data_IF_729492461479
#
_entry.id   IF_729492461479
#
_cell.length_a   1.000
_cell.length_b   1.000
_cell.length_c   1.000
_cell.angle_alpha   90.00
_cell.angle_beta   90.00
_cell.angle_gamma   90.00
#
_symmetry.space_group_name_H-M   'P 1'
#
loop_
_entity.id
_entity.type
_entity.pdbx_description
1 polymer ?
#
# COMPACT_ATOMS: atom_id res chain seq x y z
N UNK A 1 -17.42 10.31 2.04
CA UNK A 1 -17.27 9.99 3.53
C UNK A 1 -17.07 8.18 3.33
N UNK A 2 -16.25 7.45 2.15
CA UNK A 2 -16.03 6.31 2.25
C UNK A 2 -14.30 6.25 1.59
N UNK A 3 -14.76 6.71 0.50
CA UNK A 3 -13.37 7.13 0.20
C UNK A 3 -12.10 7.91 0.81
N UNK A 4 -12.36 8.82 1.72
CA UNK A 4 -12.01 10.09 2.66
C UNK A 4 -11.63 8.49 3.58
N UNK A 5 -11.79 7.95 4.29
CA UNK A 5 -12.04 6.70 4.90
C UNK A 5 -10.87 5.99 4.93
N UNK A 6 -10.81 5.19 3.76
CA UNK A 6 -10.22 4.41 3.26
C UNK A 6 -8.27 5.40 2.89
N UNK A 7 -8.39 6.91 2.50
CA UNK A 7 -7.57 7.16 2.03
C UNK A 7 -6.78 7.64 3.46
N UNK A 8 -7.43 8.14 4.48
CA UNK A 8 -6.91 7.96 6.09
C UNK A 8 -6.19 7.29 6.37
N UNK A 9 -6.87 5.52 6.16
CA UNK A 9 -6.21 4.42 7.06
C UNK A 9 -4.88 4.12 5.93
N UNK A 10 -4.70 4.42 4.40
CA UNK A 10 -3.61 4.23 4.19
C UNK A 10 -2.52 5.58 4.37
N UNK A 11 -3.14 6.55 4.78
CA UNK A 11 -2.28 7.52 5.41
C UNK A 11 -1.29 7.12 6.17
N UNK A 12 -2.60 6.62 7.72
CA UNK A 12 -1.88 6.02 8.27
C UNK A 12 -0.96 4.86 8.48
N UNK A 13 -1.22 3.84 7.58
CA UNK A 13 -0.45 3.07 7.60
C UNK A 13 1.28 3.68 6.38
N UNK A 14 1.26 4.79 5.97
CA UNK A 14 1.80 5.00 5.66
C UNK A 14 3.21 5.33 6.49
N UNK A 15 2.48 6.24 7.55
CA UNK A 15 3.29 6.72 8.63
C UNK A 15 3.80 5.99 9.35
N UNK A 16 2.91 4.34 9.68
CA UNK A 16 3.58 3.28 10.09
C UNK A 16 4.86 2.78 9.56
N UNK A 17 4.88 2.94 8.09
CA UNK A 17 5.82 2.58 7.17
C UNK A 17 7.24 3.25 7.78
N UNK A 18 7.08 4.47 7.68
CA UNK A 18 8.53 5.29 8.02
C UNK A 18 8.81 5.07 9.35
N UNK A 19 7.95 4.66 10.44
CA UNK A 19 8.55 4.06 11.95
C UNK A 19 9.21 3.15 12.09
N UNK A 20 9.10 1.91 11.50
CA UNK A 20 9.99 0.86 11.48
C UNK A 20 10.26 -0.09 9.99
N UNK A 21 11.08 -0.45 9.75
CA UNK A 21 11.47 -1.11 8.24
C UNK A 21 11.13 -2.62 8.52
N UNK A 22 11.05 -3.25 9.58
CA UNK A 22 10.83 -4.48 9.99
C UNK A 22 9.24 -4.83 9.49
N UNK A 23 8.54 -4.38 9.52
CA UNK A 23 6.95 -4.57 9.04
C UNK A 23 6.60 -4.22 8.13
N UNK A 24 7.47 -3.93 6.99
CA UNK A 24 7.05 -3.37 5.77
C UNK A 24 6.26 -4.58 4.99
N UNK A 25 7.27 -5.41 4.78
CA UNK A 25 6.14 -6.76 4.32
C UNK A 25 4.66 -6.63 4.68
N UNK A 26 4.23 -6.45 5.48
CA UNK A 26 2.90 -7.33 6.00
C UNK A 26 2.27 -6.01 5.79
N UNK A 27 2.92 -4.65 5.90
CA UNK A 27 1.95 -3.52 5.35
C UNK A 27 1.58 -3.37 3.91
N UNK A 28 2.84 -3.96 2.93
CA UNK A 28 2.37 -4.01 1.51
C UNK A 28 1.52 -5.07 0.80
N UNK A 29 1.56 -5.84 1.87
CA UNK A 29 0.89 -7.19 1.52
C UNK A 29 -0.70 -6.80 1.82
N UNK A 30 -0.88 -5.70 3.10
CA UNK A 30 -2.59 -5.67 3.27
C UNK A 30 -2.58 -4.53 2.03
N UNK A 31 -1.58 -3.73 1.92
CA UNK A 31 -2.19 -2.50 0.85
C UNK A 31 -2.17 -3.39 -0.72
N UNK A 32 -1.85 -3.82 -0.72
CA UNK A 32 -1.72 -4.78 -1.98
C UNK A 32 -3.09 -5.79 -1.80
N UNK A 33 -3.73 -6.48 -1.38
CA UNK A 33 -4.74 -6.89 -1.06
C UNK A 33 -6.23 -5.94 -0.69
N UNK A 34 -5.45 -4.82 -0.11
CA UNK A 34 -6.97 -3.67 -0.27
C UNK A 34 -6.80 -3.05 -1.97
N UNK A 35 -5.84 -2.80 -2.40
CA UNK A 35 -6.31 -2.33 -3.56
C UNK A 35 -6.28 -3.48 -4.47
N UNK A 36 -6.11 -5.09 -4.37
CA UNK A 36 -6.73 -5.81 -5.41
C UNK A 36 -8.21 -6.04 -5.17
N UNK A 37 -8.65 -6.09 -3.84
CA UNK A 37 -10.13 -6.05 -3.56
C UNK A 37 -10.77 -4.71 -4.12
N UNK A 38 -10.36 -3.58 -4.11
CA UNK A 38 -10.89 -2.37 -5.13
C UNK A 38 -10.58 -2.84 -6.63
N UNK A 39 -9.78 -3.43 -7.08
CA UNK A 39 -9.90 -3.89 -8.48
C UNK A 39 -10.93 -4.87 -9.31
N UNK A 40 -11.18 -5.49 -7.99
CA UNK A 40 -11.98 -6.61 -8.34
C UNK A 40 -13.30 -6.35 -7.78
N UNK A 41 -13.73 -5.15 -6.96
CA UNK A 41 -15.34 -4.70 -6.75
C UNK A 41 -15.20 -3.94 -8.12
N UNK A 42 -14.79 -3.77 -8.97
CA UNK A 42 -14.98 -2.67 -10.09
C UNK A 42 -14.22 -1.02 -9.40
N UNK A 43 -14.38 -1.07 -8.00
CA UNK A 43 -13.88 0.51 -7.89
C UNK A 43 -12.56 1.32 -8.20
N UNK A 44 -12.81 2.51 -8.43
CA UNK A 44 -11.39 3.08 -9.31
C UNK A 44 -10.16 3.05 -7.65
N UNK A 45 -8.89 2.80 -8.13
CA UNK A 45 -8.16 2.54 -7.37
C UNK A 45 -7.32 3.98 -7.52
N UNK A 46 -7.28 5.22 -6.90
CA UNK A 46 -6.58 6.10 -6.39
C UNK A 46 -5.16 6.07 -6.81
N UNK A 47 -5.02 6.74 -7.70
CA UNK A 47 -3.38 6.74 -8.23
C UNK A 47 -2.07 7.55 -7.18
N UNK A 48 -2.54 7.70 -5.74
CA UNK A 48 -1.72 7.88 -5.12
C UNK A 48 -1.19 6.61 -4.79
N UNK A 49 -2.34 5.57 -4.36
CA UNK A 49 -2.13 4.15 -3.70
C UNK A 49 -1.15 3.63 -4.51
N UNK A 50 -1.65 3.20 -5.93
CA UNK A 50 -1.26 2.48 -7.06
C UNK A 50 0.42 2.93 -7.32
N UNK A 51 0.74 4.08 -7.24
CA UNK A 51 2.03 4.59 -7.14
C UNK A 51 2.72 4.10 -6.40
N UNK A 52 2.39 4.13 -4.74
CA UNK A 52 3.03 3.49 -3.71
C UNK A 52 3.29 2.04 -3.62
N UNK A 53 2.39 1.53 -4.02
CA UNK A 53 2.19 -0.30 -4.20
C UNK A 53 3.12 -0.41 -5.09
N UNK A 54 3.47 0.07 -6.10
CA UNK A 54 4.54 0.24 -7.27
C UNK A 54 6.09 0.65 -6.47
N UNK A 55 6.54 1.97 -5.52
CA UNK A 55 7.09 2.30 -5.20
C UNK A 55 7.60 1.28 -4.05
N UNK A 56 6.76 0.76 -3.13
CA UNK A 56 7.15 -0.56 -2.25
C UNK A 56 7.30 -1.83 -3.03
N UNK A 57 7.09 -1.99 -4.05
CA UNK A 57 7.36 -3.41 -4.66
C UNK A 57 8.84 -3.40 -5.34
N UNK A 58 8.87 -2.73 -5.93
CA UNK A 58 10.41 -2.05 -6.34
C UNK A 58 11.63 -1.88 -5.32
N UNK A 59 10.98 -1.55 -4.14
CA UNK A 59 11.81 -1.74 -2.96
C UNK A 59 11.92 -3.07 -2.83
N UNK A 60 11.10 -4.12 -2.26
CA UNK A 60 11.18 -5.32 -2.36
C UNK A 60 11.80 -6.18 -3.34
N UNK A 61 11.97 -6.05 -4.86
CA UNK A 61 12.14 -6.23 -5.54
C UNK A 61 14.31 -5.98 -5.41
N UNK A 62 14.46 -4.97 -5.07
CA UNK A 62 15.71 -4.61 -4.37
C UNK A 62 16.05 -5.80 -3.60
N UNK A 63 15.36 -5.31 -2.35
CA UNK A 63 15.82 -6.04 -0.66
C UNK A 63 16.50 -7.50 -1.45
N UNK A 64 15.29 -8.27 -2.42
CA UNK A 64 15.40 -9.29 -2.45
C UNK A 64 16.55 -10.20 -3.10
N UNK A 65 17.09 -8.79 -3.50
CA UNK A 65 18.79 -8.79 -4.54
C UNK A 65 20.30 -9.05 -4.17
N UNK A 66 19.61 -8.64 -2.58
CA UNK A 66 20.79 -8.16 -1.96
C UNK A 66 21.13 -9.13 -0.95
#
# INVERSE_FOLDING_TARGET
>A
MVMDDLNAEISFLMQQLESDPGDFHEIFFRLHQALSTLRAEGLPVPENLARMEKDLDARFADDLKG
#
